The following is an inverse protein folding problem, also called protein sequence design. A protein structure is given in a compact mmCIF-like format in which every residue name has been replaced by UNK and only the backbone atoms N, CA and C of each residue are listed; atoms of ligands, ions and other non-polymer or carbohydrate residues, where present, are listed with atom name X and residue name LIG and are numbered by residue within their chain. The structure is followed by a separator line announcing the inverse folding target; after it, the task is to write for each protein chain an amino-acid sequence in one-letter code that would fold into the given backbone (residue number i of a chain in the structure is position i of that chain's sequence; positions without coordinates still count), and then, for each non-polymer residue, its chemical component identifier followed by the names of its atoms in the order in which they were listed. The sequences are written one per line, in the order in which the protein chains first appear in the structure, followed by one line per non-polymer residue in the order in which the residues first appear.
data_IF_197673743235
#
_entry.id   IF_197673743235
#
_cell.length_a   1.000
_cell.length_b   1.000
_cell.length_c   1.000
_cell.angle_alpha   90.00
_cell.angle_beta   90.00
_cell.angle_gamma   90.00
#
_symmetry.space_group_name_H-M   'P 1'
#
loop_
_entity.id
_entity.type
_entity.pdbx_description
1 polymer ?
#
# COMPACT_ATOMS: atom_id res chain seq x y z
N UNK A 1 -7.17 15.33 14.14
CA UNK A 1 -7.24 14.60 12.66
C UNK A 1 -5.94 14.61 11.88
N UNK A 2 -4.95 13.63 12.09
CA UNK A 2 -3.70 13.38 11.51
C UNK A 2 -4.27 13.05 9.66
N UNK A 3 -3.60 12.74 8.37
CA UNK A 3 -4.01 12.57 7.51
C UNK A 3 -2.29 12.47 6.92
N UNK A 4 -2.24 11.07 6.53
CA UNK A 4 -0.99 9.97 6.29
C UNK A 4 -1.07 9.56 5.12
N UNK A 5 -0.86 9.90 3.77
CA UNK A 5 -0.08 8.36 2.94
C UNK A 5 0.86 7.59 3.07
N UNK A 6 0.81 6.70 3.65
CA UNK A 6 1.67 5.59 3.71
C UNK A 6 2.18 4.93 2.39
N UNK A 7 3.01 5.22 1.41
CA UNK A 7 3.44 4.56 0.50
C UNK A 7 4.78 3.61 0.55
N UNK A 8 4.40 2.00 0.45
CA UNK A 8 5.26 1.09 0.21
C UNK A 8 6.07 1.34 -1.26
N UNK A 9 7.52 1.59 -1.05
CA UNK A 9 8.00 1.34 -2.33
C UNK A 9 8.76 0.26 -3.07
N UNK A 10 9.15 -0.52 -1.34
CA UNK A 10 9.88 -1.69 -1.22
C UNK A 10 9.09 -2.96 -1.59
N UNK A 11 9.96 -3.94 -2.04
CA UNK A 11 9.76 -5.39 -3.42
C UNK A 11 10.16 -6.22 -2.30
N UNK A 12 9.70 -7.41 -2.47
CA UNK A 12 10.18 -8.84 -1.56
C UNK A 12 11.32 -9.38 -1.63
N UNK A 13 12.62 -8.66 -2.32
CA UNK A 13 13.79 -9.03 -2.47
C UNK A 13 14.75 -9.31 -1.48
N UNK A 14 14.04 -8.94 -0.10
CA UNK A 14 15.06 -8.75 0.49
C UNK A 14 14.35 -9.07 2.01
N UNK A 15 15.44 -9.53 3.46
CA UNK A 15 14.75 -9.31 4.97
C UNK A 15 14.36 -7.86 5.11
N UNK A 16 15.27 -6.61 4.63
CA UNK A 16 14.96 -5.41 4.82
C UNK A 16 13.79 -5.01 4.53
N UNK A 17 13.40 -5.11 3.14
CA UNK A 17 12.20 -4.98 2.10
C UNK A 17 11.02 -5.61 2.81
N UNK A 18 11.02 -6.39 3.91
CA UNK A 18 10.10 -7.14 4.51
C UNK A 18 10.18 -6.62 5.69
N UNK A 19 11.24 -6.02 6.68
CA UNK A 19 10.78 -5.24 7.27
C UNK A 19 10.02 -3.58 6.79
N UNK A 20 10.30 -3.15 6.18
CA UNK A 20 9.69 -2.07 5.20
C UNK A 20 8.34 -2.20 5.58
N UNK A 21 8.12 -3.49 4.32
CA UNK A 21 6.72 -3.32 4.57
C UNK A 21 5.69 -3.44 5.99
N UNK A 22 6.17 -4.50 6.85
CA UNK A 22 5.51 -4.79 8.09
C UNK A 22 5.38 -3.47 9.06
N UNK A 23 7.08 -1.92 8.89
CA UNK A 23 6.26 -1.00 9.44
C UNK A 23 5.59 -0.46 8.76
N UNK A 24 5.06 -0.28 7.10
CA UNK A 24 4.48 0.07 6.88
C UNK A 24 2.72 -0.48 7.09
N UNK A 25 2.44 -1.27 7.19
CA UNK A 25 1.41 -2.33 7.70
C UNK A 25 1.05 -1.77 9.14
N UNK A 26 1.82 -1.73 10.08
CA UNK A 26 1.66 -0.93 11.29
C UNK A 26 1.43 0.22 11.31
N UNK A 27 2.18 1.01 10.71
CA UNK A 27 1.55 2.72 10.67
C UNK A 27 0.37 2.73 10.39
N UNK A 28 -0.13 2.06 9.16
CA UNK A 28 -1.36 2.29 8.67
C UNK A 28 -2.96 1.41 9.87
N UNK A 29 -2.25 0.70 10.33
CA UNK A 29 -2.78 0.04 11.47
C UNK A 29 -3.18 0.82 12.25
N UNK A 30 -1.79 1.60 12.79
CA UNK A 30 -2.54 2.92 13.86
C UNK A 30 -3.06 3.88 13.57
N UNK A 31 -3.13 4.26 12.22
CA UNK A 31 -3.76 5.36 11.57
C UNK A 31 -5.55 4.87 11.84
N UNK A 32 -5.71 3.74 11.51
CA UNK A 32 -6.99 2.95 11.10
C UNK A 32 -7.79 2.95 12.67
N UNK A 33 -6.88 2.49 13.28
CA UNK A 33 -7.25 2.41 14.93
C UNK A 33 -7.53 3.48 15.65
N UNK A 34 -7.03 4.43 14.99
CA UNK A 34 -7.29 5.73 15.77
C UNK A 34 -8.61 6.87 15.04
N UNK A 35 -9.42 7.06 16.30
CA UNK A 35 -10.97 7.81 15.80
C UNK A 35 -10.46 9.23 14.88
N UNK A 36 -10.47 9.34 13.75
CA UNK A 36 -10.96 10.52 13.62
C UNK A 36 -9.21 11.27 12.54
N UNK A 37 -8.16 10.21 12.74
CA UNK A 37 -7.82 10.21 11.58
C UNK A 37 -7.81 9.43 10.42
N UNK A 38 -6.78 9.73 9.77
CA UNK A 38 -6.90 9.17 7.66
C UNK A 38 -5.99 8.66 7.39
N UNK A 39 -5.49 7.32 7.24
CA UNK A 39 -4.69 6.57 6.52
C UNK A 39 -4.79 6.59 5.70
N UNK A 40 -3.91 6.22 4.15
CA UNK A 40 -3.93 5.89 2.75
C UNK A 40 -3.05 4.42 2.86
N UNK A 41 -3.02 3.38 2.33
CA UNK A 41 -1.90 2.62 2.09
C UNK A 41 -1.75 2.67 0.96
N UNK A 42 -0.52 2.79 0.04
CA UNK A 42 -0.54 2.83 -1.46
C UNK A 42 0.46 1.89 -1.74
N UNK A 43 0.43 0.94 -2.55
CA UNK A 43 1.36 -0.14 -2.62
C UNK A 43 1.69 0.38 -4.57
N UNK A 44 3.29 1.18 -4.52
CA UNK A 44 3.21 1.90 -5.61
C UNK A 44 5.32 1.30 -5.81
N UNK A 45 5.37 1.01 -6.77
CA UNK A 45 6.77 0.48 -7.65
C UNK A 45 6.69 -1.34 -7.18
N UNK A 46 8.00 -1.22 -6.97
CA UNK A 46 8.36 -3.22 -6.76
C UNK A 46 6.93 -3.08 -5.14
N UNK A 47 6.60 -2.41 -4.35
CA UNK A 47 5.58 -2.77 -3.17
C UNK A 47 4.22 -3.35 -3.94
N UNK A 48 3.54 -3.32 -4.67
CA UNK A 48 2.63 -4.25 -5.70
C UNK A 48 3.13 -5.39 -5.94
N UNK A 49 4.15 -5.67 -5.81
CA UNK A 49 4.76 -7.31 -5.67
C UNK A 49 4.06 -7.46 -4.47
N UNK A 50 4.13 -7.03 -3.56
CA UNK A 50 3.48 -7.58 -1.91
C UNK A 50 2.10 -8.25 -2.07
N UNK A 51 1.30 -7.80 -2.92
CA UNK A 51 -0.40 -8.32 -3.09
C UNK A 51 -0.41 -9.61 -3.38
N UNK A 52 0.55 -10.29 -4.02
CA UNK A 52 0.66 -11.97 -4.23
C UNK A 52 1.07 -12.31 -3.08
N UNK A 53 1.46 -11.94 -2.20
CA UNK A 53 2.15 -12.46 -1.24
C UNK A 53 1.17 -12.63 -0.10
N UNK A 54 0.79 -10.90 0.05
CA UNK A 54 -0.39 -10.82 1.47
C UNK A 54 -1.62 -11.23 1.46
N UNK A 55 -2.24 -11.88 -0.31
CA UNK A 55 -3.35 -12.42 -0.04
C UNK A 55 -3.34 -13.76 0.11
N UNK A 56 -2.01 -14.53 0.03
CA UNK A 56 -1.88 -15.82 0.38
C UNK A 56 -1.93 -15.83 2.22
N UNK A 57 -3.09 -17.02 2.73
CA UNK A 57 -3.59 -17.16 3.67
C UNK A 57 -2.17 -17.84 4.66
N UNK A 58 -1.28 -18.23 3.82
CA UNK A 58 -0.14 -19.38 5.01
C UNK A 58 1.05 -17.84 5.00
N UNK A 59 0.75 -16.63 4.23
CA UNK A 59 1.51 -16.09 4.50
C UNK A 59 1.29 -15.18 6.12
N UNK A 60 2.69 -15.21 6.93
CA UNK A 60 2.83 -14.63 8.02
C UNK A 60 2.25 -12.89 8.30
N UNK A 61 2.40 -12.29 7.12
CA UNK A 61 1.68 -11.12 7.66
C UNK A 61 0.18 -10.90 6.86
N UNK A 62 -0.53 -11.86 6.66
CA UNK A 62 -1.81 -12.07 6.10
C UNK A 62 -2.49 -11.17 7.06
N UNK A 63 -2.80 -11.28 8.12
CA UNK A 63 -3.59 -11.25 9.07
C UNK A 63 -3.36 -9.80 9.33
N UNK A 64 -1.98 -9.24 9.16
CA UNK A 64 -2.12 -7.66 9.43
C UNK A 64 -2.27 -6.76 8.10
N UNK A 65 -2.04 -7.52 6.74
CA UNK A 65 -2.53 -6.58 6.18
C UNK A 65 -4.10 -7.05 5.84
N UNK A 66 -4.93 -7.79 6.40
CA UNK A 66 -6.22 -8.10 5.90
C UNK A 66 -6.80 -6.93 7.29
N UNK A 67 -6.25 -6.46 8.51
CA UNK A 67 -6.23 -5.08 9.24
C UNK A 67 -6.59 -4.32 8.57
N UNK A 68 -5.75 -3.78 7.51
CA UNK A 68 -6.16 -2.23 6.94
C UNK A 68 -5.98 -2.04 5.88
N UNK A 69 -6.64 -3.32 5.10
CA UNK A 69 -6.42 -3.12 4.04
C UNK A 69 -7.81 -2.94 2.95
N UNK A 70 -8.49 -2.43 3.99
CA UNK A 70 -10.03 -1.90 3.24
C UNK A 70 -9.18 0.09 2.85
N UNK A 71 -7.73 0.40 3.83
CA UNK A 71 -7.12 1.88 3.09
C UNK A 71 -6.23 1.08 2.19
N UNK A 72 -6.02 0.08 1.61
CA UNK A 72 -4.94 -0.39 0.44
C UNK A 72 -5.33 0.13 -0.71
N UNK A 73 -4.82 0.84 -1.49
CA UNK A 73 -5.00 1.44 -2.50
C UNK A 73 -3.70 0.80 -3.76
N UNK A 74 -3.73 0.51 -5.31
CA UNK A 74 -2.69 0.30 -5.67
C UNK A 74 -2.15 0.71 -7.09
N UNK A 75 -0.85 1.38 -7.55
CA UNK A 75 -0.36 1.92 -9.03
C UNK A 75 -0.81 0.89 -9.43
N UNK A 76 -1.58 1.67 -10.37
CA UNK A 76 -2.25 0.68 -11.81
C UNK A 76 -1.54 -0.07 -12.91
N UNK A 77 -0.23 1.30 -12.96
CA UNK A 77 0.92 1.23 -13.80
C UNK A 77 2.02 0.27 -13.36
N UNK A 78 2.12 0.06 -11.97
CA UNK A 78 3.47 -0.85 -11.54
C UNK A 78 2.55 -2.28 -11.37
N UNK A 79 1.79 -2.01 -11.06
CA UNK A 79 0.81 -3.55 -10.86
C UNK A 79 1.33 -3.89 -12.72
N UNK A 80 0.96 -3.70 -13.65
CA UNK A 80 1.36 -3.86 -14.76
C UNK A 80 3.01 -4.61 -15.32
N UNK A 81 3.71 -3.36 -14.49
CA UNK A 81 5.55 -3.78 -15.17
C UNK A 81 5.97 -4.21 -13.92
N UNK A 82 5.50 -4.90 -12.86
CA UNK A 82 5.49 -5.96 -12.26
C UNK A 82 4.61 -7.52 -12.13
N UNK A 83 3.70 -7.59 -13.37
CA UNK A 83 3.61 -8.26 -13.96
C UNK A 83 1.94 -9.09 -12.42
N UNK A 84 1.89 -7.90 -11.34
CA UNK A 84 0.68 -8.36 -10.60
C UNK A 84 -0.70 -7.75 -10.55
N UNK A 85 -1.01 -7.61 -11.96
CA UNK A 85 -2.08 -6.72 -12.47
C UNK A 85 -2.92 -8.02 -12.19
N UNK A 86 -3.57 -9.51 -12.36
CA UNK A 86 -3.91 -10.83 -12.04
C UNK A 86 -4.60 -10.67 -10.34
N UNK A 87 -3.33 -10.68 -9.49
CA UNK A 87 -3.30 -10.74 -8.02
C UNK A 87 -3.97 -9.27 -7.57
N UNK A 88 -3.71 -8.27 -7.77
CA UNK A 88 -4.37 -7.25 -7.35
C UNK A 88 -5.64 -7.16 -7.65
N UNK A 89 -6.47 -7.36 -9.02
CA UNK A 89 -8.02 -7.66 -9.49
C UNK A 89 -8.79 -8.91 -8.21
N UNK A 90 -7.65 -10.25 -8.33
CA UNK A 90 -8.46 -10.76 -7.58
C UNK A 90 -8.52 -10.74 -5.87
N UNK A 91 -7.67 -9.54 -5.57
CA UNK A 91 -7.76 -8.98 -3.78
C UNK A 91 -9.06 -8.40 -3.82
N UNK A 92 -9.42 -7.38 -5.32
CA UNK A 92 -10.12 -6.58 -5.06
C UNK A 92 -10.37 -5.32 -4.66
N UNK A 93 -9.08 -4.83 -4.56
CA UNK A 93 -8.44 -3.70 -4.76
C UNK A 93 -8.25 -2.00 -5.31
N UNK A 94 -8.90 -1.02 -4.89
CA UNK A 94 -8.35 -0.04 -5.79
C UNK A 94 -7.26 0.12 -6.08
N UNK A 95 -7.40 0.70 -7.85
CA UNK A 95 -6.21 1.10 -8.44
C UNK A 95 -5.99 2.41 -8.73
N UNK A 96 -4.60 3.07 -8.65
CA UNK A 96 -4.86 4.25 -8.36
C UNK A 96 -3.66 5.06 -9.95
N UNK A 97 -4.47 5.50 -10.81
CA UNK A 97 -3.85 5.90 -12.17
C UNK A 97 -3.66 7.44 -12.72
N UNK A 98 -4.13 8.39 -11.31
CA UNK A 98 -4.02 9.88 -11.58
C UNK A 98 -3.32 10.58 -12.38
N UNK A 99 -1.62 10.28 -12.50
CA UNK A 99 -0.35 10.72 -12.59
C UNK A 99 0.35 9.96 -13.88
N UNK A 100 -0.22 9.97 -15.31
CA UNK A 100 0.54 9.17 -16.14
C UNK A 100 0.52 7.67 -16.06
N UNK A 101 -0.84 7.27 -15.09
CA UNK A 101 -0.57 5.92 -14.69
C UNK A 101 -0.08 5.35 -13.57
N UNK A 102 0.03 6.26 -12.64
CA UNK A 102 0.72 6.52 -11.45
C UNK A 102 -0.13 7.19 -10.35
N UNK A 103 -0.51 6.54 -9.32
CA UNK A 103 -0.70 8.00 -7.90
C UNK A 103 -0.34 9.11 -8.45
N UNK A 104 -0.62 10.30 -7.87
CA UNK A 104 -0.61 12.04 -8.08
C UNK A 104 -0.38 11.63 -6.55
N UNK A 105 1.02 11.98 -6.36
CA UNK A 105 1.57 12.11 -4.85
C UNK A 105 1.34 13.62 -5.00
N UNK A 106 1.60 14.72 -5.74
CA UNK A 106 1.23 15.82 -5.59
C UNK A 106 -0.49 16.15 -5.14
N UNK A 107 -1.08 15.74 -5.75
CA UNK A 107 -2.88 15.79 -4.99
C UNK A 107 -2.61 15.26 -3.72
N UNK A 108 -2.07 14.50 -3.12
CA UNK A 108 -1.92 13.91 -1.61
C UNK A 108 -1.20 15.20 -0.85
N UNK A 109 -0.03 15.34 -1.32
CA UNK A 109 0.37 16.68 -0.89
C UNK A 109 -0.56 17.99 -0.91
N UNK A 110 -1.18 18.03 -1.81
CA UNK A 110 -1.83 19.57 -1.98
C UNK A 110 -3.81 19.05 -0.67
N UNK A 111 -3.94 18.02 -0.92
CA UNK A 111 -5.27 17.68 0.08
C UNK A 111 -4.31 17.48 1.64
N UNK A 112 -3.41 17.40 2.15
CA UNK A 112 -2.52 17.64 2.98
C UNK A 112 -2.31 16.51 3.92
N UNK A 113 -2.04 14.91 3.09
CA UNK A 113 -1.69 14.16 3.44
C UNK A 113 -0.50 14.64 3.71
N UNK A 114 0.22 13.96 4.90
CA UNK A 114 1.69 13.72 5.62
C UNK A 114 2.15 12.21 4.57
N UNK A 115 3.30 12.47 3.36
CA UNK A 115 3.68 11.24 2.54
C UNK A 115 4.77 10.08 3.53
N UNK A 116 4.57 9.25 3.40
CA UNK A 116 5.61 9.09 4.75
C UNK A 116 6.05 7.21 3.73
N UNK A 117 7.36 7.19 3.11
CA UNK A 117 7.75 6.16 2.52
C UNK A 117 9.11 5.02 3.40
N UNK A 118 7.87 3.38 2.93
CA UNK A 118 8.63 2.40 3.01
C UNK A 118 9.36 2.01 2.13
#
# INVERSE_FOLDING_TARGET
MARAAIVVLAGTDTHADTGRLVNALETAREFAETDGDEGLLIFDGAGTQWIAELTDPDNEYHDLYRSVRDEAAVCEYCAGAFGVTESVADAGLDTLDDHDGHPSIRSLVEEGYEVITF
#
